data_IF_402289039402
#
_entry.id   IF_402289039402
#
_cell.length_a   1.000
_cell.length_b   1.000
_cell.length_c   1.000
_cell.angle_alpha   90.00
_cell.angle_beta   90.00
_cell.angle_gamma   90.00
#
_symmetry.space_group_name_H-M   'P 1'
#
loop_
_entity.id
_entity.type
_entity.pdbx_description
1 polymer ?
#
# COMPACT_ATOMS: atom_id res chain seq x y z
N UNK A 1 -39.65 26.77 9.17
CA UNK A 1 -38.78 26.37 8.11
C UNK A 1 -37.47 25.58 8.65
N UNK A 2 -37.07 26.00 9.70
CA UNK A 2 -35.88 24.67 10.32
C UNK A 2 -36.05 23.25 10.01
N UNK A 3 -37.45 23.11 10.68
CA UNK A 3 -37.20 21.02 10.25
C UNK A 3 -36.83 20.92 9.07
N UNK A 4 -37.07 21.26 7.80
CA UNK A 4 -37.39 21.51 6.33
C UNK A 4 -35.56 20.84 6.39
N UNK A 5 -34.62 22.26 6.10
CA UNK A 5 -33.46 22.33 6.33
C UNK A 5 -32.92 21.69 7.07
N UNK A 6 -32.84 20.56 8.09
CA UNK A 6 -32.02 19.73 9.01
C UNK A 6 -32.24 18.42 8.37
N UNK A 7 -33.55 17.92 7.76
CA UNK A 7 -33.91 16.67 7.00
C UNK A 7 -33.04 16.93 5.64
N UNK A 8 -32.94 17.98 4.97
CA UNK A 8 -32.64 17.95 3.68
C UNK A 8 -30.53 18.20 3.80
N UNK A 9 -29.68 18.29 5.07
CA UNK A 9 -28.77 18.24 5.57
C UNK A 9 -28.22 17.01 5.59
N UNK A 10 -28.92 16.13 6.34
CA UNK A 10 -29.14 14.47 6.58
C UNK A 10 -28.67 13.68 5.68
N UNK A 11 -29.84 14.04 4.91
CA UNK A 11 -29.85 13.26 3.72
C UNK A 11 -28.78 13.31 2.75
N UNK A 12 -27.78 14.51 2.59
CA UNK A 12 -26.71 14.71 1.42
C UNK A 12 -25.61 14.58 2.69
N UNK A 13 -25.51 14.28 3.65
CA UNK A 13 -24.20 13.43 4.28
C UNK A 13 -24.51 12.15 4.37
N UNK A 14 -25.25 11.70 3.57
CA UNK A 14 -26.06 10.01 4.18
C UNK A 14 -25.29 9.66 2.29
N UNK A 15 -25.19 10.63 1.14
CA UNK A 15 -24.71 10.03 -0.13
C UNK A 15 -23.09 10.34 -0.04
N UNK A 16 -22.55 10.78 0.83
CA UNK A 16 -20.79 10.93 0.78
C UNK A 16 -20.31 9.74 1.01
N UNK A 17 -20.66 8.67 1.62
CA UNK A 17 -19.94 7.43 1.33
C UNK A 17 -20.40 6.66 0.55
N UNK A 18 -19.18 6.12 -0.59
CA UNK A 18 -19.75 5.13 -1.55
C UNK A 18 -19.16 3.36 -0.58
N UNK A 19 -19.75 2.60 -1.12
CA UNK A 19 -19.36 1.34 -0.79
C UNK A 19 -18.58 1.02 -2.34
N UNK A 20 -17.46 0.69 -2.23
CA UNK A 20 -16.96 0.13 -3.22
C UNK A 20 -15.97 -1.41 -3.62
N UNK A 21 -16.06 -1.64 -4.48
CA UNK A 21 -15.17 -2.89 -4.23
C UNK A 21 -14.18 -2.53 -5.79
N UNK A 22 -12.88 -2.28 -5.23
CA UNK A 22 -11.29 -1.56 -6.11
C UNK A 22 -10.92 -2.58 -6.88
N UNK A 23 -10.84 -3.69 -6.52
CA UNK A 23 -10.49 -4.97 -7.44
C UNK A 23 -11.63 -6.07 -7.53
N UNK A 24 -10.78 -6.84 -8.35
CA UNK A 24 -11.63 -8.07 -8.61
C UNK A 24 -10.89 -9.27 -7.83
N UNK A 25 -11.72 -10.03 -7.13
CA UNK A 25 -10.94 -10.98 -5.74
C UNK A 25 -10.15 -11.61 -6.44
N UNK A 26 -9.63 -12.04 -7.61
CA UNK A 26 -8.25 -13.06 -8.07
C UNK A 26 -8.58 -14.61 -7.25
N UNK A 27 -7.64 -15.18 -7.09
CA UNK A 27 -7.64 -16.45 -7.15
C UNK A 27 -7.38 -16.41 -5.84
N UNK A 28 -7.02 -15.38 -5.06
CA UNK A 28 -6.86 -15.06 -3.38
C UNK A 28 -8.19 -15.04 -2.77
N UNK A 29 -9.10 -14.47 -3.80
CA UNK A 29 -10.89 -13.98 -3.06
C UNK A 29 -11.03 -12.93 -2.71
N UNK A 30 -10.02 -12.03 -1.99
CA UNK A 30 -10.15 -10.85 -2.07
C UNK A 30 -11.56 -9.88 -2.59
N UNK A 31 -12.46 -10.12 -1.51
CA UNK A 31 -13.75 -9.64 -2.12
C UNK A 31 -14.56 -8.45 -1.12
N UNK A 32 -13.91 -8.03 -0.36
CA UNK A 32 -14.21 -6.86 0.91
C UNK A 32 -14.35 -5.46 0.04
N UNK A 33 -15.92 -5.11 0.69
CA UNK A 33 -16.32 -3.70 0.32
C UNK A 33 -15.70 -2.69 1.14
N UNK A 34 -15.24 -1.86 0.46
CA UNK A 34 -15.09 -0.39 0.86
C UNK A 34 -15.32 0.81 1.16
N UNK A 35 -15.45 1.53 2.21
CA UNK A 35 -16.29 2.93 2.31
C UNK A 35 -15.35 3.72 1.94
N UNK A 36 -15.53 4.81 1.00
CA UNK A 36 -14.77 5.80 0.33
C UNK A 36 -15.53 7.30 0.25
N UNK A 37 -15.06 8.28 0.93
CA UNK A 37 -15.53 9.84 1.00
C UNK A 37 -15.18 10.50 0.26
N UNK A 38 -13.60 10.12 -0.54
CA UNK A 38 -12.85 11.21 -0.94
C UNK A 38 -12.61 10.58 -2.86
N UNK A 39 -12.49 10.91 -4.17
CA UNK A 39 -12.27 11.00 -4.78
C UNK A 39 -10.53 9.99 -5.45
N UNK A 40 -10.73 8.82 -6.16
CA UNK A 40 -9.55 8.05 -6.40
C UNK A 40 -9.16 9.56 -7.22
N UNK A 41 -9.49 10.13 -8.04
CA UNK A 41 -8.49 11.42 -8.37
C UNK A 41 -7.84 12.05 -7.28
N UNK A 42 -8.37 12.42 -6.73
CA UNK A 42 -7.88 13.34 -5.79
C UNK A 42 -6.69 12.55 -4.48
N UNK A 43 -6.84 11.95 -4.41
CA UNK A 43 -5.93 10.52 -3.28
C UNK A 43 -4.94 10.81 -4.27
N UNK A 44 -4.67 10.69 -6.00
CA UNK A 44 -3.63 9.74 -6.73
C UNK A 44 -2.69 11.08 -6.72
N UNK A 45 -3.97 12.16 -7.44
CA UNK A 45 -2.95 13.86 -7.35
C UNK A 45 -2.12 13.93 -5.97
N UNK A 46 -2.62 13.75 -4.96
CA UNK A 46 -2.23 14.40 -3.75
C UNK A 46 -1.21 13.33 -3.50
N UNK A 47 -1.35 12.18 -3.78
CA UNK A 47 0.01 11.19 -3.38
C UNK A 47 1.10 11.05 -4.80
N UNK A 48 0.95 11.93 -5.67
CA UNK A 48 1.68 11.63 -6.78
C UNK A 48 2.25 13.34 -6.02
N UNK A 49 2.10 14.51 -5.77
CA UNK A 49 2.63 15.34 -5.34
C UNK A 49 3.90 15.20 -3.93
N UNK A 50 3.15 14.29 -2.68
CA UNK A 50 3.64 13.07 -1.98
C UNK A 50 5.29 12.37 -2.24
N UNK A 51 4.92 12.00 -3.18
CA UNK A 51 5.95 11.37 -3.50
C UNK A 51 7.14 12.34 -3.99
N UNK A 52 7.04 13.39 -4.82
CA UNK A 52 7.43 13.80 -5.36
C UNK A 52 8.43 15.26 -4.34
N UNK A 53 7.58 15.16 -3.35
CA UNK A 53 8.34 16.12 -2.37
C UNK A 53 9.57 15.02 -1.80
N UNK A 54 8.57 13.70 -1.20
CA UNK A 54 9.95 12.82 -0.62
C UNK A 54 11.17 12.39 -1.64
N UNK A 55 11.08 12.18 -2.87
CA UNK A 55 12.02 11.70 -3.58
C UNK A 55 12.90 13.17 -4.29
N UNK A 56 12.16 14.05 -4.03
CA UNK A 56 12.88 15.84 -4.19
C UNK A 56 14.43 15.69 -2.97
N UNK A 57 13.61 15.86 -1.52
CA UNK A 57 14.22 15.62 -0.62
C UNK A 57 15.41 14.83 -0.47
N UNK A 58 14.88 13.74 -0.48
CA UNK A 58 16.11 12.59 -1.09
C UNK A 58 17.23 12.67 -2.10
N UNK A 59 16.84 13.76 -3.40
CA UNK A 59 17.81 14.13 -4.62
C UNK A 59 18.15 15.03 -4.02
N UNK A 60 17.83 15.52 -3.50
CA UNK A 60 18.87 16.81 -2.64
C UNK A 60 19.97 16.54 -1.87
N UNK A 61 19.89 15.64 -0.78
CA UNK A 61 20.81 15.13 -0.37
C UNK A 61 21.49 13.72 -0.92
N UNK A 62 21.46 13.68 -2.31
CA UNK A 62 22.03 12.56 -3.15
C UNK A 62 21.76 11.05 -3.06
N UNK A 63 20.40 10.98 -2.32
CA UNK A 63 20.25 9.94 -1.73
C UNK A 63 19.28 8.77 -3.09
N UNK A 64 18.75 9.26 -4.04
CA UNK A 64 18.23 8.70 -5.05
C UNK A 64 18.74 8.06 -5.95
N UNK A 65 18.62 6.38 -6.11
CA UNK A 65 18.99 5.59 -7.32
C UNK A 65 20.34 5.55 -7.64
N UNK A 66 21.35 5.75 -6.13
CA UNK A 66 23.19 5.71 -5.72
C UNK A 66 23.73 4.01 -6.52
N UNK A 67 23.14 3.54 -6.16
CA UNK A 67 23.64 2.07 -6.90
C UNK A 67 22.72 1.20 -8.07
N UNK A 68 23.22 1.92 -9.28
CA UNK A 68 23.08 0.86 -9.83
C UNK A 68 22.62 -0.51 -10.26
N UNK A 69 23.09 -1.14 -9.76
CA UNK A 69 22.86 -2.78 -9.48
C UNK A 69 21.77 -2.94 -8.58
N UNK A 70 21.34 -2.32 -7.57
CA UNK A 70 20.48 -2.64 -7.04
C UNK A 70 19.07 -1.72 -7.59
N UNK A 71 18.88 -0.69 -8.35
CA UNK A 71 18.32 0.13 -9.22
C UNK A 71 17.50 -0.79 -10.14
N UNK A 72 18.62 -1.01 -10.51
CA UNK A 72 18.21 -2.41 -12.30
C UNK A 72 17.47 -3.89 -11.62
N UNK A 73 17.89 -3.87 -10.51
CA UNK A 73 17.62 -5.31 -9.36
C UNK A 73 15.73 -5.12 -9.43
N UNK A 74 15.77 -4.07 -8.71
CA UNK A 74 14.09 -3.57 -8.00
C UNK A 74 13.22 -3.34 -9.41
N UNK A 75 13.91 -2.50 -10.63
CA UNK A 75 13.35 -1.98 -11.47
C UNK A 75 12.79 -3.66 -12.30
N UNK A 76 13.97 -4.25 -12.98
CA UNK A 76 13.46 -5.94 -13.13
C UNK A 76 12.16 -6.19 -12.42
N UNK A 77 11.97 -6.35 -11.08
CA UNK A 77 11.29 -7.15 -10.41
C UNK A 77 10.01 -5.82 -10.73
N UNK A 78 10.12 -4.95 -10.69
CA UNK A 78 8.22 -3.72 -11.16
C UNK A 78 8.27 -4.39 -12.09
N UNK A 79 8.63 -4.28 -13.35
CA UNK A 79 8.19 -4.68 -14.78
C UNK A 79 7.75 -6.31 -14.81
N UNK A 80 8.02 -7.05 -14.14
CA UNK A 80 7.61 -8.19 -14.08
C UNK A 80 6.02 -8.03 -13.50
N UNK A 81 5.89 -7.26 -12.40
CA UNK A 81 5.02 -7.25 -11.44
C UNK A 81 3.66 -6.45 -12.04
N UNK A 82 4.00 -4.78 -12.73
CA UNK A 82 3.03 -4.40 -13.42
C UNK A 82 2.04 -4.99 -14.16
N UNK A 83 2.48 -5.44 -14.98
CA UNK A 83 1.77 -6.29 -16.05
C UNK A 83 0.77 -7.12 -15.52
N UNK A 84 0.93 -7.65 -14.38
CA UNK A 84 0.26 -8.85 -13.78
C UNK A 84 -1.19 -7.86 -13.05
N UNK A 85 -0.77 -6.55 -12.74
CA UNK A 85 -1.77 -5.83 -11.68
C UNK A 85 -2.94 -6.20 -12.76
N UNK A 86 -3.04 -5.91 -14.07
CA UNK A 86 -4.70 -6.09 -14.56
C UNK A 86 -5.51 -6.81 -14.28
N UNK A 87 -5.04 -7.99 -13.49
CA UNK A 87 -5.61 -9.67 -13.16
C UNK A 87 -6.32 -8.90 -11.66
N UNK A 88 -6.66 -7.67 -10.92
CA UNK A 88 -6.91 -6.91 -10.05
C UNK A 88 -7.65 -6.33 -10.43
N UNK A 89 -7.15 -4.96 -11.08
CA UNK A 89 -7.43 -3.62 -11.95
C UNK A 89 -7.41 -3.62 -13.31
N UNK A 90 -8.01 -3.70 -14.03
CA UNK A 90 -7.95 -3.12 -15.17
C UNK A 90 -6.56 -2.44 -16.30
N UNK A 91 -7.44 -1.19 -15.10
CA UNK A 91 -6.58 0.22 -15.23
C UNK A 91 -4.86 0.18 -14.78
N UNK A 92 -4.93 -0.60 -13.98
CA UNK A 92 -3.48 -0.36 -12.94
C UNK A 92 -2.27 -0.79 -14.22
N UNK A 93 -2.32 -1.56 -14.85
CA UNK A 93 -0.97 -1.37 -15.86
C UNK A 93 -0.50 -0.14 -16.78
N UNK A 94 -2.05 0.48 -16.68
CA UNK A 94 -1.78 1.97 -17.54
C UNK A 94 -1.33 2.96 -16.46
N UNK A 95 -1.40 2.72 -15.16
CA UNK A 95 -0.89 3.57 -14.17
C UNK A 95 0.59 4.62 -14.81
N UNK A 96 0.75 5.97 -13.88
CA UNK A 96 2.20 6.36 -14.03
C UNK A 96 3.19 5.69 -13.12
N UNK A 97 3.23 4.41 -13.16
CA UNK A 97 4.52 3.60 -12.42
C UNK A 97 5.84 4.16 -12.24
N UNK A 98 6.12 4.33 -11.27
CA UNK A 98 7.12 5.21 -11.03
C UNK A 98 8.07 4.45 -9.97
N UNK A 99 9.62 3.83 -10.39
CA UNK A 99 10.25 3.27 -9.12
C UNK A 99 11.25 3.66 -8.67
N UNK A 100 11.93 3.56 -7.59
CA UNK A 100 13.09 4.14 -6.90
C UNK A 100 13.13 3.65 -6.25
N UNK A 101 14.85 3.53 -6.21
CA UNK A 101 15.48 3.25 -4.73
C UNK A 101 16.45 4.32 -4.24
N UNK A 102 16.01 4.31 -2.67
CA UNK A 102 15.97 5.41 -2.00
C UNK A 102 17.24 4.92 -0.45
N UNK A 103 18.45 5.71 -0.71
CA UNK A 103 19.16 5.26 0.55
C UNK A 103 19.02 5.96 1.85
N UNK A 104 18.50 4.91 2.56
CA UNK A 104 18.45 4.75 4.29
C UNK A 104 18.58 3.68 4.52
N UNK A 105 18.73 3.89 6.03
CA UNK A 105 18.81 2.30 6.75
C UNK A 105 18.25 2.10 7.10
N UNK A 106 17.35 2.49 6.96
CA UNK A 106 15.39 1.98 7.18
C UNK A 106 15.45 0.68 6.42
N UNK A 107 14.89 -0.31 7.27
CA UNK A 107 14.38 -1.48 6.45
C UNK A 107 12.41 -1.30 5.89
N UNK A 108 12.60 -0.92 4.54
CA UNK A 108 10.79 0.00 4.36
C UNK A 108 10.86 -0.36 3.05
N UNK A 109 9.87 -0.09 2.54
CA UNK A 109 9.23 -0.26 1.15
C UNK A 109 8.13 0.20 1.15
N UNK A 110 7.52 1.00 -0.02
CA UNK A 110 5.78 1.73 -0.14
C UNK A 110 5.57 1.96 -1.47
N UNK A 111 4.24 2.07 -1.78
CA UNK A 111 3.55 2.17 -2.97
C UNK A 111 2.76 3.44 -2.05
N UNK A 112 3.05 4.53 -3.08
CA UNK A 112 1.92 5.15 -2.70
C UNK A 112 0.70 5.37 -3.89
N UNK A 113 -0.53 6.00 -3.77
CA UNK A 113 -1.80 5.61 -4.50
C UNK A 113 -1.03 6.05 -6.26
N UNK A 114 -1.43 5.49 -7.30
CA UNK A 114 -1.32 5.75 -8.69
C UNK A 114 0.06 5.13 -8.75
N UNK A 115 0.50 4.08 -8.16
CA UNK A 115 1.82 3.42 -8.75
C UNK A 115 3.36 4.08 -8.36
N UNK A 116 3.08 4.90 -7.34
CA UNK A 116 4.81 5.25 -7.27
C UNK A 116 5.35 4.81 -5.98
N UNK A 117 6.14 3.49 -6.63
CA UNK A 117 7.16 2.79 -5.37
C UNK A 117 8.49 3.50 -5.06
N UNK A 118 8.69 3.27 -3.68
CA UNK A 118 10.00 3.43 -3.25
C UNK A 118 10.61 1.94 -2.53
N UNK A 119 11.34 1.37 -3.11
CA UNK A 119 12.63 0.55 -1.95
C UNK A 119 13.40 1.45 -1.32
N UNK A 120 13.74 1.18 0.42
CA UNK A 120 14.79 1.51 0.92
C UNK A 120 16.37 0.44 0.90
N UNK A 121 17.07 1.34 0.63
CA UNK A 121 18.35 0.16 0.67
C UNK A 121 18.81 -0.49 1.54
N UNK A 122 18.14 -0.31 2.97
CA UNK A 122 17.94 -0.70 4.20
C UNK A 122 17.20 -2.02 3.79
N UNK A 123 16.40 -1.68 3.61
CA UNK A 123 15.35 -3.19 3.26
C UNK A 123 16.50 -3.93 2.67
N UNK A 124 16.92 -3.88 0.94
CA UNK A 124 18.16 -4.43 0.76
C UNK A 124 19.37 -5.29 1.14
N UNK A 125 19.30 -4.57 2.02
CA UNK A 125 21.46 -4.52 2.58
C UNK A 125 20.80 -5.62 3.64
N UNK A 126 20.11 -4.96 4.54
CA UNK A 126 19.80 -5.44 6.20
C UNK A 126 19.11 -7.26 6.24
N UNK A 127 18.35 -7.18 5.14
CA UNK A 127 17.68 -8.74 5.00
C UNK A 127 18.57 -9.81 3.85
N UNK A 128 19.05 -8.84 2.96
CA UNK A 128 19.45 -9.57 1.92
C UNK A 128 18.58 -10.69 1.05
N UNK A 129 17.13 -9.55 1.00
CA UNK A 129 16.35 -10.73 0.11
C UNK A 129 17.15 -11.27 -1.58
N UNK A 130 15.93 -12.31 -1.35
CA UNK A 130 16.21 -13.02 -3.05
C UNK A 130 15.39 -12.53 -3.89
N UNK A 131 15.09 -12.72 -5.16
CA UNK A 131 14.09 -11.94 -6.20
C UNK A 131 13.01 -12.14 -5.82
N UNK A 132 12.60 -13.57 -5.12
CA UNK A 132 11.17 -13.99 -4.72
C UNK A 132 10.75 -13.29 -3.71
N UNK A 133 11.73 -12.90 -2.49
CA UNK A 133 11.43 -12.23 -1.51
C UNK A 133 10.92 -10.66 -1.64
N UNK A 134 11.72 -10.20 -2.36
CA UNK A 134 11.68 -9.15 -2.85
C UNK A 134 10.65 -8.55 -3.48
N UNK A 135 10.41 -9.34 -4.39
CA UNK A 135 9.51 -9.30 -5.40
C UNK A 135 7.78 -9.51 -4.41
N UNK A 136 7.80 -10.40 -3.69
CA UNK A 136 7.01 -10.42 -2.23
C UNK A 136 6.69 -9.14 -1.41
N UNK A 137 7.62 -8.48 -1.35
CA UNK A 137 7.59 -6.76 -0.61
C UNK A 137 7.05 -6.03 -1.49
N UNK A 138 7.48 -6.55 -2.75
CA UNK A 138 6.92 -5.14 -3.95
C UNK A 138 5.21 -5.79 -3.84
N UNK A 139 5.00 -6.56 -4.15
CA UNK A 139 3.66 -7.59 -4.56
C UNK A 139 3.05 -6.97 -3.42
N UNK A 140 3.56 -6.98 -2.37
CA UNK A 140 2.46 -6.53 -1.15
C UNK A 140 2.05 -4.83 -1.02
N UNK A 141 3.49 -4.03 -1.44
CA UNK A 141 2.81 -2.52 -1.31
C UNK A 141 2.15 -2.35 -2.51
N UNK A 142 2.41 -2.65 -3.95
CA UNK A 142 1.81 -2.57 -4.85
C UNK A 142 0.13 -3.12 -4.48
N UNK A 143 0.05 -4.14 -3.82
CA UNK A 143 -1.21 -4.80 -3.16
C UNK A 143 -2.47 -3.62 -2.50
N UNK A 144 -1.75 -3.09 -2.00
CA UNK A 144 -2.15 -1.81 -1.11
C UNK A 144 -2.27 -0.85 -1.77
N UNK A 145 -1.75 -0.31 -3.61
CA UNK A 145 -2.08 0.70 -3.76
C UNK A 145 -3.26 0.44 -4.93
N UNK A 146 -3.16 -1.05 -5.19
CA UNK A 146 -4.39 -1.56 -6.04
C UNK A 146 -5.64 -1.59 -5.12
N UNK A 147 -5.70 -2.08 -4.24
CA UNK A 147 -6.69 -2.15 -3.23
C UNK A 147 -7.50 -0.85 -2.60
N UNK A 148 -6.45 0.61 -3.13
CA UNK A 148 -6.69 1.78 -2.46
C UNK A 148 -6.67 1.86 -1.25
N UNK A 149 -6.00 0.75 -0.60
CA UNK A 149 -5.86 1.21 1.25
C UNK A 149 -5.41 2.83 1.64
N UNK A 150 -4.69 3.48 1.13
CA UNK A 150 -4.14 5.03 1.50
C UNK A 150 -5.96 5.50 1.09
N UNK A 151 -6.66 5.11 0.33
CA UNK A 151 -7.61 6.16 0.29
C UNK A 151 -8.97 5.81 1.15
N UNK A 152 -8.94 4.81 1.61
CA UNK A 152 -9.89 3.79 2.26
C UNK A 152 -9.46 4.81 3.86
N UNK A 153 -8.20 4.62 4.04
CA UNK A 153 -7.99 5.45 5.42
C UNK A 153 -8.01 7.18 5.41
N UNK A 154 -7.71 7.61 3.97
CA UNK A 154 -8.46 9.23 3.97
C UNK A 154 -9.41 9.78 4.12
N UNK A 155 -10.58 8.35 3.88
CA UNK A 155 -12.05 8.93 4.01
C UNK A 155 -12.09 8.57 5.82
N UNK A 156 -11.61 7.23 5.94
CA UNK A 156 -12.14 7.08 7.34
C UNK A 156 -11.49 8.59 8.54
N UNK A 157 -10.50 9.08 7.86
CA UNK A 157 -9.99 10.00 8.79
C UNK A 157 -10.72 11.22 8.52
N UNK A 158 -11.14 11.67 6.94
CA UNK A 158 -11.84 12.68 7.04
C UNK A 158 -13.37 12.55 7.71
N UNK A 159 -13.69 11.53 7.70
CA UNK A 159 -15.09 11.44 8.22
C UNK A 159 -14.80 11.32 10.32
N UNK A 160 -14.01 10.97 10.60
CA UNK A 160 -13.57 10.98 11.69
C UNK A 160 -13.54 12.67 12.19
N UNK A 161 -12.62 13.00 11.46
CA UNK A 161 -12.53 15.01 11.35
C UNK A 161 -13.75 15.56 11.13
N UNK A 162 -14.96 15.16 10.25
CA UNK A 162 -16.42 15.59 10.16
C UNK A 162 -17.12 15.78 11.66
N UNK A 163 -17.29 14.38 12.04
CA UNK A 163 -17.57 13.95 13.13
C UNK A 163 -17.08 15.12 14.27
N UNK A 164 -15.90 15.28 14.38
CA UNK A 164 -15.51 16.05 15.43
C UNK A 164 -15.38 17.29 15.05
N UNK A 165 -15.54 17.87 14.11
CA UNK A 165 -15.85 19.18 13.36
C UNK A 165 -16.83 19.37 13.84
N UNK A 166 -18.14 18.88 13.55
CA UNK A 166 -19.58 18.73 13.94
C UNK A 166 -19.58 19.27 15.96
N UNK A 167 -18.84 18.07 16.27
CA UNK A 167 -18.81 18.33 17.81
C UNK A 167 -18.14 19.71 18.39
N UNK A 168 -17.01 19.88 17.64
CA UNK A 168 -16.65 21.19 18.09
C UNK A 168 -17.12 22.70 17.49
N UNK A 169 -17.82 22.87 16.22
CA UNK A 169 -18.58 23.83 16.39
C UNK A 169 -19.72 24.03 17.35
N UNK A 170 -20.39 22.97 18.17
CA UNK A 170 -21.04 22.85 19.09
C UNK A 170 -20.69 23.59 20.39
N UNK A 171 -19.40 23.09 20.09
CA UNK A 171 -18.38 23.43 21.70
C UNK A 171 -18.13 24.73 21.66
N UNK A 172 -18.23 25.57 20.14
CA UNK A 172 -17.14 26.64 19.69
C UNK A 172 -16.03 26.85 19.13
N UNK A 173 -15.33 25.67 19.19
CA UNK A 173 -14.04 24.87 18.94
C UNK A 173 -13.86 25.38 17.08
N UNK A 174 -13.18 25.77 16.58
CA UNK A 174 -12.51 25.92 15.41
C UNK A 174 -11.76 25.28 14.88
N UNK A 175 -12.01 23.92 14.10
CA UNK A 175 -10.56 23.22 13.73
C UNK A 175 -10.07 23.74 11.93
N UNK A 176 -9.09 23.68 11.89
CA UNK A 176 -8.46 24.00 10.34
C UNK A 176 -8.20 22.63 9.79
N UNK A 177 -8.91 22.80 8.41
CA UNK A 177 -9.03 21.80 7.60
C UNK A 177 -7.34 21.11 7.55
N UNK A 178 -7.03 19.33 7.19
CA UNK A 178 -6.21 18.82 6.67
C UNK A 178 -5.68 18.80 5.10
N UNK A 179 -4.32 19.36 5.14
CA UNK A 179 -3.76 19.47 4.26
C UNK A 179 -3.79 17.60 3.42
N UNK A 180 -4.19 17.29 2.29
CA UNK A 180 -4.88 16.03 1.75
C UNK A 180 -3.02 15.72 1.26
N UNK A 181 -1.58 16.16 1.03
CA UNK A 181 -0.68 15.75 0.67
C UNK A 181 -0.45 15.08 2.22
N UNK A 182 -0.19 15.78 2.86
CA UNK A 182 0.48 15.85 4.12
C UNK A 182 -0.35 15.01 4.91
N UNK A 183 -1.70 14.39 4.94
CA UNK A 183 -2.57 12.97 5.23
C UNK A 183 -1.80 12.13 4.50
N UNK A 184 -1.90 12.03 3.17
CA UNK A 184 -1.21 11.29 2.47
C UNK A 184 0.33 10.65 2.72
N UNK A 185 1.20 11.61 3.15
CA UNK A 185 2.21 11.11 3.93
C UNK A 185 2.16 10.22 5.11
N UNK A 186 1.79 10.95 5.97
CA UNK A 186 1.52 10.58 7.34
C UNK A 186 0.70 9.06 7.44
N UNK A 187 -0.77 9.08 6.62
CA UNK A 187 -0.82 7.58 6.81
C UNK A 187 -0.21 6.79 5.78
N UNK A 188 0.27 7.06 4.59
CA UNK A 188 1.44 6.03 3.99
C UNK A 188 3.01 5.79 4.89
N UNK A 189 3.60 6.54 5.40
CA UNK A 189 5.38 6.34 5.64
C UNK A 189 4.93 6.32 7.60
N UNK A 190 4.00 7.50 8.11
CA UNK A 190 3.93 7.15 9.70
C UNK A 190 2.85 6.22 10.62
N UNK A 191 2.06 5.92 9.58
CA UNK A 191 0.75 5.24 10.10
C UNK A 191 0.72 3.45 10.24
N UNK A 192 0.78 2.64 10.99
CA UNK A 192 0.43 1.91 10.74
C UNK A 192 -1.03 1.31 9.91
N UNK A 193 -1.41 0.22 9.36
CA UNK A 193 -2.66 -0.43 8.48
C UNK A 193 -3.31 -0.92 9.13
N UNK A 194 -4.44 -1.35 9.16
CA UNK A 194 -5.23 -2.13 9.93
C UNK A 194 -4.99 -3.60 9.49
N UNK A 195 -5.41 -4.63 10.28
CA UNK A 195 -4.84 -6.09 10.61
C UNK A 195 -5.49 -6.59 8.96
N UNK A 196 -6.85 -6.07 8.71
CA UNK A 196 -7.87 -6.49 7.64
C UNK A 196 -6.75 -5.67 6.14
N UNK A 197 -6.42 -4.64 6.00
CA UNK A 197 -5.45 -4.28 5.14
C UNK A 197 -4.16 -4.91 5.04
N UNK A 198 -3.63 -5.41 5.96
CA UNK A 198 -2.46 -6.19 5.79
C UNK A 198 -2.62 -7.65 4.94
N UNK A 199 -3.76 -8.29 5.95
CA UNK A 199 -4.06 -9.62 5.33
C UNK A 199 -4.30 -9.60 3.17
N UNK A 200 -5.54 -8.97 3.32
CA UNK A 200 -6.07 -8.31 2.17
C UNK A 200 -4.44 -7.82 1.03
N UNK A 201 -3.32 -7.01 1.65
CA UNK A 201 -2.13 -6.75 0.87
C UNK A 201 -1.21 -8.14 0.99
N UNK A 202 -1.13 -8.89 1.88
CA UNK A 202 -0.42 -10.30 1.35
C UNK A 202 -0.94 -11.18 0.77
N UNK A 203 -2.89 -11.74 0.71
CA UNK A 203 -3.02 -12.85 -0.20
C UNK A 203 -3.11 -12.17 -1.69
N UNK A 204 -2.86 -10.86 -1.97
CA UNK A 204 -3.49 -9.69 -3.65
C UNK A 204 -1.43 -9.85 -3.47
N UNK A 205 -0.12 -10.21 -2.89
CA UNK A 205 0.77 -9.78 -3.10
C UNK A 205 1.49 -11.59 -3.38
N UNK A 206 0.79 -12.59 -2.60
CA UNK A 206 1.41 -13.41 -2.95
C UNK A 206 1.05 -14.13 -4.45
N UNK A 207 -0.05 -13.56 -4.92
CA UNK A 207 -0.83 -13.81 -5.84
C UNK A 207 0.07 -12.98 -6.93
N UNK A 208 -0.09 -11.31 -7.04
CA UNK A 208 0.98 -10.63 -7.88
C UNK A 208 2.35 -11.78 -8.03
N UNK A 209 3.20 -11.92 -7.33
CA UNK A 209 4.25 -12.64 -7.20
C UNK A 209 4.12 -13.54 -7.84
N UNK A 210 3.29 -15.16 -7.77
CA UNK A 210 3.26 -16.11 -9.01
C UNK A 210 2.95 -15.52 -9.98
N UNK A 211 1.91 -14.94 -10.40
CA UNK A 211 1.83 -14.30 -11.55
C UNK A 211 2.56 -13.49 -12.23
N UNK A 212 3.29 -12.91 -11.42
CA UNK A 212 4.93 -12.76 -12.62
C UNK A 212 5.77 -13.53 -12.30
N UNK A 213 5.94 -15.30 -12.56
CA UNK A 213 6.81 -15.60 -12.20
C UNK A 213 7.80 -15.78 -11.11
N UNK A 214 7.92 -15.35 -9.78
CA UNK A 214 7.77 -15.05 -8.74
C UNK A 214 7.73 -16.46 -7.44
N UNK A 215 8.57 -17.04 -6.94
CA UNK A 215 7.70 -18.11 -5.80
C UNK A 215 6.77 -17.45 -5.08
N UNK A 216 5.65 -17.63 -4.79
CA UNK A 216 5.11 -17.00 -3.59
C UNK A 216 5.76 -17.16 -2.35
N UNK A 217 6.35 -18.66 -2.39
CA UNK A 217 6.96 -18.93 -0.96
C UNK A 217 7.76 -17.78 -0.19
N UNK A 218 8.49 -17.04 -1.25
CA UNK A 218 9.32 -15.81 -0.68
C UNK A 218 8.60 -15.06 0.49
N UNK A 219 7.29 -14.85 0.38
CA UNK A 219 7.00 -14.01 0.87
C UNK A 219 7.03 -14.80 2.86
N UNK A 220 6.79 -15.94 2.59
CA UNK A 220 7.13 -16.94 3.95
C UNK A 220 8.36 -16.77 4.58
N UNK A 221 9.30 -16.35 3.52
CA UNK A 221 11.00 -16.76 4.53
C UNK A 221 11.45 -14.77 4.78
N UNK A 222 10.86 -13.98 3.90
CA UNK A 222 11.13 -12.67 4.22
C UNK A 222 10.49 -12.28 5.44
N UNK A 223 9.17 -12.58 5.83
CA UNK A 223 8.71 -12.33 7.27
C UNK A 223 9.52 -12.95 8.55
N UNK A 224 10.03 -14.39 7.65
CA UNK A 224 10.30 -14.79 9.22
C UNK A 224 11.99 -14.13 9.25
N UNK A 225 12.61 -13.60 8.55
CA UNK A 225 13.87 -12.66 7.72
C UNK A 225 13.78 -11.34 8.75
N UNK A 226 12.69 -11.07 8.85
CA UNK A 226 12.18 -9.53 9.09
C UNK A 226 11.90 -9.99 10.82
N UNK A 227 11.16 -11.09 10.95
CA UNK A 227 11.16 -10.83 12.82
C UNK A 227 12.42 -11.33 13.55
N UNK A 228 13.33 -12.46 12.83
CA UNK A 228 14.60 -12.47 13.71
C UNK A 228 15.88 -10.91 13.16
N UNK A 229 15.37 -10.13 12.41
CA UNK A 229 15.75 -8.35 12.79
C UNK A 229 15.87 -7.99 13.85
N UNK A 230 15.17 -8.12 15.01
CA UNK A 230 14.67 -8.01 16.41
C UNK A 230 16.02 -8.00 17.36
N UNK A 231 16.58 -6.51 17.53
CA UNK A 231 18.00 -6.29 18.25
C UNK A 231 17.32 -4.42 18.78
N UNK A 232 15.88 -4.93 19.97
CA UNK A 232 15.57 -4.02 20.52
C UNK A 232 14.30 -3.00 19.86
N UNK A 233 14.79 -2.87 18.82
CA UNK A 233 13.10 -2.05 17.91
C UNK A 233 12.87 -3.15 17.00
N UNK A 234 11.60 -3.02 16.52
CA UNK A 234 11.42 -3.90 15.53
C UNK A 234 11.59 -3.06 13.73
N UNK A 235 11.89 -3.45 12.85
CA UNK A 235 12.31 -2.84 11.77
C UNK A 235 10.90 -1.81 11.33
N UNK A 236 11.27 -0.55 10.75
CA UNK A 236 10.09 0.41 10.39
C UNK A 236 8.97 -0.46 9.55
N UNK A 237 9.18 -1.18 8.76
CA UNK A 237 8.41 -1.86 8.28
C UNK A 237 7.10 -2.19 9.09
N UNK A 238 7.73 -3.14 9.89
CA UNK A 238 6.60 -3.56 11.02
C UNK A 238 5.98 -2.78 11.94
N UNK A 239 6.43 -1.17 11.58
CA UNK A 239 5.87 -0.44 12.63
C UNK A 239 4.48 0.05 11.51
N UNK A 240 4.50 0.11 10.28
CA UNK A 240 3.50 0.27 9.44
C UNK A 240 3.19 -0.63 8.68
N UNK A 241 3.19 -1.95 9.29
CA UNK A 241 2.58 -3.24 8.26
C UNK A 241 2.92 -4.11 9.78
N UNK A 242 1.89 -4.31 10.86
CA UNK A 242 1.90 -4.87 11.82
C UNK A 242 2.04 -6.65 11.64
N UNK A 243 2.28 -7.31 12.31
CA UNK A 243 2.39 -8.53 12.07
C UNK A 243 1.14 -9.18 13.27
N UNK A 244 0.76 -10.02 12.67
CA UNK A 244 -0.81 -10.73 13.32
C UNK A 244 -0.58 -12.43 13.59
N UNK A 245 -0.79 -12.54 14.73
CA UNK A 245 0.11 -14.39 15.30
C UNK A 245 -0.30 -15.35 14.01
N UNK A 246 -1.24 -14.89 13.17
CA UNK A 246 -1.84 -15.53 11.99
C UNK A 246 -1.22 -15.73 11.07
N UNK A 247 -0.27 -14.62 10.74
CA UNK A 247 0.37 -13.86 9.21
C UNK A 247 1.00 -15.21 8.84
N UNK A 248 2.34 -15.56 9.26
CA UNK A 248 2.57 -16.81 8.48
C UNK A 248 2.04 -18.02 8.26
N UNK A 249 1.07 -18.40 8.41
CA UNK A 249 -0.11 -19.26 8.50
C UNK A 249 -0.72 -19.51 6.76
N UNK A 250 -1.64 -18.01 7.42
CA UNK A 250 -2.17 -17.37 6.07
C UNK A 250 -1.80 -17.52 4.73
N UNK A 251 -0.29 -16.89 4.60
CA UNK A 251 1.00 -16.78 3.93
C UNK A 251 0.84 -18.12 3.40
N UNK A 252 1.39 -19.43 4.15
CA UNK A 252 1.58 -20.54 4.01
C UNK A 252 0.58 -21.41 2.86
N UNK A 253 -0.71 -20.85 3.80
CA UNK A 253 -2.07 -21.28 3.07
C UNK A 253 -2.39 -20.78 1.58
N UNK A 254 -2.19 -19.08 1.60
CA UNK A 254 -2.31 -18.64 0.45
C UNK A 254 -1.18 -18.91 -1.00
N UNK A 255 0.33 -19.00 -0.64
CA UNK A 255 1.01 -19.24 -1.36
C UNK A 255 0.95 -20.74 -1.70
N UNK A 256 0.74 -21.89 -0.97
CA UNK A 256 0.09 -23.00 -1.70
C UNK A 256 -1.13 -22.95 -2.74
N UNK A 257 -1.94 -22.17 -2.60
CA UNK A 257 -3.17 -21.85 -3.30
C UNK A 257 -2.74 -21.34 -4.83
N UNK A 258 -1.72 -20.24 -4.62
CA UNK A 258 -1.42 -19.40 -6.12
C UNK A 258 -0.22 -20.59 -6.26
N UNK A 259 0.43 -21.62 -5.77
CA UNK A 259 1.82 -22.42 -6.68
C UNK A 259 1.64 -22.39 -8.03
N UNK A 260 0.42 -22.78 -8.56
CA UNK A 260 0.05 -23.34 -9.62
C UNK A 260 0.14 -22.09 -10.94
N UNK A 261 -0.15 -20.91 -10.62
CA UNK A 261 0.09 -19.90 -11.16
C UNK A 261 1.70 -19.04 -11.55
N UNK A 262 2.56 -19.83 -10.40
CA UNK A 262 4.21 -19.56 -10.41
C UNK A 262 4.16 -20.67 -11.55
N UNK A 263 3.60 -21.63 -11.28
CA UNK A 263 4.43 -22.94 -12.23
C UNK A 263 4.33 -22.79 -13.57
N UNK A 264 3.29 -22.07 -13.63
CA UNK A 264 2.72 -21.74 -15.33
C UNK A 264 3.30 -20.23 -15.97
N UNK A 265 3.69 -19.48 -14.75
CA UNK A 265 4.60 -18.40 -15.17
C UNK A 265 6.36 -18.42 -15.40
N UNK A 266 6.44 -19.36 -14.29
CA UNK A 266 7.88 -19.50 -14.42
C UNK A 266 8.55 -19.72 -15.81
N UNK A 267 7.44 -20.41 -16.61
CA UNK A 267 8.09 -20.99 -17.71
C UNK A 267 8.13 -20.20 -19.05
N UNK A 268 7.61 -18.76 -18.54
CA UNK A 268 7.99 -17.61 -19.70
C UNK A 268 9.04 -16.59 -19.39
N UNK A 269 9.44 -16.87 -18.21
CA UNK A 269 10.50 -16.31 -18.06
C UNK A 269 11.57 -17.09 -17.53
#
# INVERSE_FOLDING_TARGET
MIHRCLLIASLSALAACQTVQTTTPGAVGVDRQQSMMVSSEEVNASAAKAYQQVVTGAAQKGQVNRDAAQVARVRAIAQRLIPVTGTFRPDAPGWKWETNVISSKEVNAWCMPGGKIAVYTGLIDRLQPTDNELAAVMGHEIAHALREHGRERVSQAQGQGLILGVLGAVAGVSQGGMDLTALVIDLTLNKPNSREHETEADRIGVELAARAGFDPRGAITLWEKMGKLGGGQPPEFLSTHPSHSNRINDLRVYSAKVLPLYESARLKH
#
